data_IF_362273996965
#
_entry.id   IF_362273996965
#
_cell.length_a   1.000
_cell.length_b   1.000
_cell.length_c   1.000
_cell.angle_alpha   90.00
_cell.angle_beta   90.00
_cell.angle_gamma   90.00
#
_symmetry.space_group_name_H-M   'P 1'
#
loop_
_entity.id
_entity.type
_entity.pdbx_description
1 polymer ?
#
# COMPACT_ATOMS: atom_id res chain seq x y z
N UNK A 1 12.08 -23.18 -13.61
CA UNK A 1 10.79 -22.54 -13.58
C UNK A 1 11.54 -21.17 -13.00
N UNK A 2 11.62 -20.23 -13.53
CA UNK A 2 12.60 -19.61 -13.03
C UNK A 2 11.69 -18.28 -12.23
N UNK A 3 12.17 -18.07 -11.26
CA UNK A 3 11.94 -17.17 -9.78
C UNK A 3 12.04 -16.06 -10.84
N UNK A 4 11.13 -15.13 -10.88
CA UNK A 4 11.45 -13.65 -10.91
C UNK A 4 11.10 -13.07 -9.59
N UNK A 5 12.69 -13.21 -8.81
CA UNK A 5 12.47 -12.06 -7.75
C UNK A 5 12.49 -10.72 -8.47
N UNK A 6 10.92 -10.18 -8.08
CA UNK A 6 11.08 -8.22 -8.08
C UNK A 6 12.13 -7.89 -8.29
N UNK A 7 12.77 -7.29 -9.33
CA UNK A 7 14.17 -6.21 -8.80
C UNK A 7 13.50 -5.31 -7.69
N UNK A 8 13.66 -5.27 -6.19
CA UNK A 8 13.20 -3.91 -5.85
C UNK A 8 13.95 -3.41 -6.84
N UNK A 9 13.33 -2.09 -7.43
CA UNK A 9 14.10 -0.86 -8.15
C UNK A 9 14.55 -0.11 -7.16
N UNK A 10 16.10 0.13 -7.39
CA UNK A 10 16.46 1.16 -6.96
C UNK A 10 15.78 2.13 -6.17
N UNK A 11 15.39 2.97 -5.07
CA UNK A 11 14.72 3.90 -4.71
C UNK A 11 15.64 5.20 -5.32
N UNK A 12 15.13 5.75 -6.59
CA UNK A 12 15.16 7.02 -7.10
C UNK A 12 15.26 8.17 -6.06
N UNK A 13 16.53 9.43 -6.40
CA UNK A 13 16.55 9.96 -5.39
C UNK A 13 15.67 10.83 -4.96
N UNK A 14 15.94 11.04 -3.33
CA UNK A 14 14.52 11.82 -2.59
C UNK A 14 14.38 12.83 -3.04
N UNK A 15 13.61 13.81 -3.38
CA UNK A 15 13.11 15.20 -3.67
C UNK A 15 12.73 15.66 -2.38
N UNK A 16 12.99 16.45 -1.78
CA UNK A 16 12.42 17.40 -0.43
C UNK A 16 11.42 18.46 -0.83
N UNK A 17 10.31 18.16 -0.87
CA UNK A 17 9.63 19.09 -1.14
C UNK A 17 8.72 19.95 -0.19
N UNK A 18 8.47 21.25 0.02
CA UNK A 18 7.97 21.85 1.25
C UNK A 18 6.27 22.30 0.85
N UNK A 19 5.73 22.48 -0.02
CA UNK A 19 4.70 22.93 -0.69
C UNK A 19 4.10 22.00 -1.29
N UNK A 20 2.57 21.88 -1.32
CA UNK A 20 1.72 21.34 -1.97
C UNK A 20 2.01 22.32 -4.22
N UNK A 21 2.61 22.66 -4.07
CA UNK A 21 2.49 23.30 -5.44
C UNK A 21 4.62 22.69 -5.96
N UNK A 22 5.11 22.55 -5.06
CA UNK A 22 6.42 21.98 -5.04
C UNK A 22 6.14 20.35 -5.40
N UNK A 23 5.46 19.61 -5.04
CA UNK A 23 5.03 18.29 -5.19
C UNK A 23 4.37 18.37 -6.43
N UNK A 24 3.74 18.97 -6.72
CA UNK A 24 2.83 19.17 -8.01
C UNK A 24 3.81 19.41 -9.13
N UNK A 25 5.10 19.74 -9.05
CA UNK A 25 6.34 20.46 -9.92
C UNK A 25 6.82 19.27 -9.92
N UNK A 26 7.32 18.42 -9.02
CA UNK A 26 8.29 17.46 -9.13
C UNK A 26 7.35 16.58 -9.36
N UNK A 27 6.47 15.66 -9.48
CA UNK A 27 5.52 15.06 -10.31
C UNK A 27 5.60 15.09 -11.78
N UNK A 28 5.29 16.61 -11.54
CA UNK A 28 5.46 16.64 -14.01
C UNK A 28 6.54 16.87 -14.17
N UNK A 29 7.93 17.23 -13.24
CA UNK A 29 8.96 17.17 -13.97
C UNK A 29 9.35 15.48 -13.67
N UNK A 30 9.25 14.34 -13.23
CA UNK A 30 8.55 13.31 -13.42
C UNK A 30 8.20 12.45 -14.46
N UNK A 31 7.30 13.21 -14.51
CA UNK A 31 6.18 12.12 -15.87
C UNK A 31 7.51 11.81 -17.02
N UNK A 32 7.96 11.06 -17.21
CA UNK A 32 8.59 10.42 -18.56
C UNK A 32 7.13 11.15 -19.37
N UNK A 33 7.20 11.24 -20.35
CA UNK A 33 6.23 11.28 -21.58
C UNK A 33 5.23 9.89 -21.32
N UNK A 34 4.80 10.04 -20.41
CA UNK A 34 3.77 8.71 -20.86
C UNK A 34 2.42 8.65 -20.40
N UNK A 35 1.43 8.35 -21.37
CA UNK A 35 0.30 8.26 -21.53
C UNK A 35 -0.89 7.74 -20.88
N UNK A 36 -0.25 7.48 -19.59
CA UNK A 36 -0.52 6.43 -18.68
C UNK A 36 -0.62 7.10 -17.24
N UNK A 37 -1.37 6.88 -15.86
CA UNK A 37 -1.50 6.81 -14.54
C UNK A 37 -0.64 6.92 -13.93
N UNK A 38 0.29 7.83 -13.42
CA UNK A 38 1.33 7.00 -12.17
C UNK A 38 0.59 6.74 -10.63
N UNK A 39 0.88 5.81 -10.02
CA UNK A 39 0.32 5.42 -8.81
C UNK A 39 1.35 5.92 -7.96
N UNK A 40 0.19 6.01 -6.40
CA UNK A 40 1.10 7.10 -5.26
C UNK A 40 0.93 6.45 -3.92
N UNK A 41 1.55 6.20 -3.14
CA UNK A 41 1.36 5.46 -1.75
C UNK A 41 1.86 6.75 -0.85
N UNK A 42 0.73 7.43 0.12
CA UNK A 42 1.69 8.01 1.45
C UNK A 42 1.82 7.69 2.55
N UNK A 43 3.07 7.32 3.58
CA UNK A 43 3.04 6.73 4.71
C UNK A 43 4.24 8.30 5.58
N UNK A 44 3.38 8.08 6.51
CA UNK A 44 3.73 9.09 7.63
C UNK A 44 5.48 9.03 8.19
N UNK A 45 5.99 8.19 7.47
CA UNK A 45 7.82 8.19 7.83
C UNK A 45 8.35 7.38 6.30
N UNK A 46 9.32 7.71 6.22
CA UNK A 46 10.18 7.35 5.22
C UNK A 46 10.92 5.88 5.84
N UNK A 47 10.88 5.59 7.08
CA UNK A 47 11.64 4.27 7.92
C UNK A 47 10.36 3.29 7.54
N UNK A 48 9.30 3.67 7.15
CA UNK A 48 8.01 2.52 7.11
C UNK A 48 8.70 1.76 5.79
N UNK A 49 8.39 0.80 5.81
CA UNK A 49 8.97 -0.33 4.76
C UNK A 49 7.55 -0.32 3.71
N UNK A 50 7.60 -0.68 2.88
CA UNK A 50 6.57 -0.83 1.55
C UNK A 50 5.84 -2.65 1.80
N UNK A 51 5.38 -2.92 2.95
CA UNK A 51 5.00 -4.57 3.30
C UNK A 51 3.42 -4.14 3.76
N UNK A 52 2.74 -4.75 3.15
CA UNK A 52 1.34 -4.88 3.42
C UNK A 52 1.22 -5.19 4.76
N UNK A 53 0.60 -5.03 5.71
CA UNK A 53 0.50 -5.33 6.98
C UNK A 53 0.71 -7.57 7.40
N UNK A 54 0.32 -7.72 6.62
CA UNK A 54 0.31 -9.40 7.28
C UNK A 54 1.50 -9.64 7.05
N UNK A 55 2.21 -8.75 6.25
CA UNK A 55 4.50 -9.04 5.34
C UNK A 55 4.89 -8.35 7.00
N UNK A 56 4.61 -7.76 7.78
CA UNK A 56 5.30 -6.55 8.84
C UNK A 56 6.02 -7.35 10.05
N UNK A 57 5.79 -8.90 10.19
CA UNK A 57 6.75 -9.66 11.29
C UNK A 57 7.78 -10.19 10.06
N UNK A 58 8.72 -9.83 10.86
CA UNK A 58 9.97 -10.41 10.05
C UNK A 58 10.30 -11.60 10.48
N UNK A 59 9.69 -12.32 11.72
CA UNK A 59 9.97 -13.61 11.50
C UNK A 59 9.31 -14.77 10.85
N UNK A 60 8.54 -14.31 9.98
CA UNK A 60 7.64 -14.71 9.36
C UNK A 60 8.19 -14.75 8.06
N UNK A 61 8.21 -16.25 7.18
CA UNK A 61 8.36 -16.68 5.88
C UNK A 61 7.19 -16.37 4.99
N UNK A 62 7.44 -16.47 3.46
CA UNK A 62 6.38 -16.16 2.98
C UNK A 62 5.83 -17.39 2.96
N UNK A 63 5.64 -18.16 2.73
CA UNK A 63 4.93 -19.46 3.27
C UNK A 63 4.21 -19.38 4.42
N UNK A 64 4.43 -18.65 5.32
CA UNK A 64 3.64 -18.44 6.69
C UNK A 64 2.87 -17.35 6.59
N UNK A 65 3.22 -16.20 5.84
CA UNK A 65 2.52 -15.23 5.33
C UNK A 65 1.21 -16.04 4.54
N UNK A 66 1.35 -16.49 3.57
CA UNK A 66 0.35 -17.49 2.84
C UNK A 66 -0.70 -17.95 3.34
N UNK A 67 -0.54 -19.08 4.70
CA UNK A 67 -0.55 -20.01 5.43
C UNK A 67 -1.95 -19.04 6.17
N UNK A 68 -1.21 -17.85 6.74
CA UNK A 68 -2.16 -17.23 7.56
C UNK A 68 -3.17 -16.52 6.76
N UNK A 69 -3.11 -15.63 5.57
CA UNK A 69 -3.84 -15.13 4.65
C UNK A 69 -5.27 -16.18 4.76
N UNK A 70 -4.99 -17.44 4.20
CA UNK A 70 -5.63 -18.53 3.51
C UNK A 70 -6.89 -19.03 4.82
N UNK A 71 -5.89 -18.93 6.08
CA UNK A 71 -6.94 -18.76 7.31
C UNK A 71 -7.72 -17.97 7.20
N UNK A 72 -7.08 -16.55 7.56
CA UNK A 72 -8.16 -15.76 7.61
C UNK A 72 -9.08 -15.65 6.66
N UNK A 73 -9.20 -15.78 5.34
CA UNK A 73 -9.91 -15.61 4.33
C UNK A 73 -11.32 -16.68 4.51
N UNK A 74 -10.23 -18.19 4.77
CA UNK A 74 -11.06 -19.29 5.09
C UNK A 74 -12.57 -18.70 5.98
N UNK A 75 -11.80 -18.18 7.44
CA UNK A 75 -12.92 -17.56 8.49
C UNK A 75 -13.54 -16.82 7.81
N UNK A 76 -13.06 -15.54 7.41
CA UNK A 76 -14.13 -14.87 6.91
C UNK A 76 -15.30 -15.15 5.48
N UNK A 77 -14.89 -15.91 5.00
CA UNK A 77 -16.14 -16.66 4.43
C UNK A 77 -17.00 -17.35 4.93
N UNK A 78 -16.88 -17.99 5.96
CA UNK A 78 -17.15 -18.62 7.39
C UNK A 78 -18.11 -18.05 7.71
N UNK A 79 -17.41 -16.58 8.51
CA UNK A 79 -17.99 -16.05 9.34
C UNK A 79 -18.84 -14.60 9.14
N UNK A 80 -18.05 -14.38 7.74
CA UNK A 80 -18.79 -12.83 7.66
C UNK A 80 -19.45 -12.76 5.97
N UNK A 81 -19.13 -13.47 5.10
CA UNK A 81 -19.83 -13.61 4.38
C UNK A 81 -21.40 -13.45 4.08
N UNK A 82 -21.90 -14.77 4.66
CA UNK A 82 -23.76 -14.22 5.23
C UNK A 82 -24.41 -12.96 5.62
N UNK A 83 -23.23 -12.49 6.54
CA UNK A 83 -23.72 -10.72 6.26
C UNK A 83 -23.35 -9.96 5.29
N UNK A 84 -22.36 -10.20 4.59
CA UNK A 84 -22.20 -8.98 3.42
C UNK A 84 -23.00 -9.69 2.10
N UNK A 85 -24.34 -9.53 2.04
CA UNK A 85 -25.12 -8.78 0.97
C UNK A 85 -24.29 -8.64 -0.23
N UNK A 86 -23.14 -7.22 0.19
CA UNK A 86 -22.09 -6.88 -1.24
C UNK A 86 -21.22 -7.94 -1.52
N UNK A 87 -20.96 -8.58 -1.01
CA UNK A 87 -19.56 -9.48 -1.21
C UNK A 87 -20.43 -10.73 -1.17
N UNK A 88 -20.91 -11.27 -2.21
CA UNK A 88 -21.70 -13.00 -2.57
C UNK A 88 -20.33 -13.51 -2.37
N UNK A 89 -20.48 -15.24 -2.08
CA UNK A 89 -19.48 -15.77 -2.02
C UNK A 89 -19.11 -16.18 -3.34
N UNK A 90 -19.29 -15.65 -4.58
CA UNK A 90 -19.27 -15.34 -5.91
C UNK A 90 -18.56 -14.62 -6.28
N UNK A 91 -17.72 -13.97 -5.75
CA UNK A 91 -16.90 -12.38 -5.27
C UNK A 91 -15.53 -12.96 -5.57
N UNK A 92 -15.23 -12.72 -6.53
CA UNK A 92 -13.74 -13.12 -7.01
C UNK A 92 -12.67 -12.62 -6.22
N UNK A 93 -11.53 -13.55 -5.84
CA UNK A 93 -10.71 -13.47 -4.40
C UNK A 93 -10.08 -12.10 -4.53
N UNK A 94 -9.45 -11.13 -5.09
CA UNK A 94 -9.52 -9.38 -4.90
C UNK A 94 -10.50 -9.02 -4.57
N UNK A 95 -11.59 -9.09 -4.50
CA UNK A 95 -13.02 -8.37 -4.28
C UNK A 95 -13.38 -8.91 -2.76
N UNK A 96 -12.98 -10.01 -2.35
CA UNK A 96 -12.99 -11.14 -0.72
C UNK A 96 -12.07 -10.18 -0.19
N UNK A 97 -10.65 -10.06 -0.70
CA UNK A 97 -9.55 -9.48 -0.28
C UNK A 97 -9.37 -7.77 0.24
N UNK A 98 -10.07 -7.40 -0.60
CA UNK A 98 -11.11 -5.77 -0.32
C UNK A 98 -11.55 -5.97 0.71
N UNK A 99 -12.40 -6.74 0.71
CA UNK A 99 -13.50 -6.46 1.60
C UNK A 99 -12.87 -7.22 3.33
N UNK A 100 -11.97 -7.82 3.53
CA UNK A 100 -11.09 -7.88 4.10
C UNK A 100 -10.56 -7.26 5.02
N UNK A 101 -9.80 -6.17 3.91
CA UNK A 101 -9.14 -5.13 4.58
C UNK A 101 -9.52 -3.92 4.75
N UNK A 102 -11.22 -3.83 4.52
CA UNK A 102 -12.24 -2.72 4.83
C UNK A 102 -12.64 -3.14 6.33
N UNK A 103 -12.85 -4.08 6.38
CA UNK A 103 -12.60 -4.61 7.84
C UNK A 103 -11.92 -5.20 9.05
N UNK A 104 -10.85 -4.57 8.20
CA UNK A 104 -9.70 -4.44 9.21
C UNK A 104 -8.92 -5.75 9.35
N UNK A 105 -8.85 -6.87 8.35
CA UNK A 105 -8.30 -8.41 8.58
C UNK A 105 -7.04 -8.09 7.26
N UNK A 106 -5.61 -8.28 8.22
CA UNK A 106 -4.82 -8.42 7.51
C UNK A 106 -4.79 -8.86 6.13
N UNK A 107 -4.63 -8.39 5.00
CA UNK A 107 -4.43 -9.09 3.64
C UNK A 107 -2.74 -8.63 2.88
N UNK A 108 -2.48 -9.31 1.80
CA UNK A 108 -1.32 -8.86 1.11
C UNK A 108 -1.46 -7.79 0.38
N UNK A 109 -2.80 -7.25 0.29
CA UNK A 109 -2.66 -6.16 -0.74
C UNK A 109 -2.15 -4.91 0.11
N UNK A 110 -1.65 -3.99 -0.89
CA UNK A 110 -0.96 -2.48 -0.10
C UNK A 110 -1.49 -1.72 -1.32
N UNK A 111 -2.48 -0.83 -0.96
CA UNK A 111 -3.24 -0.05 -1.25
C UNK A 111 -2.14 1.29 -2.33
N UNK A 112 -2.28 1.66 -3.31
CA UNK A 112 -1.87 2.60 -4.25
C UNK A 112 -3.37 3.46 -4.82
N UNK A 113 -2.62 4.65 -4.86
CA UNK A 113 -4.06 5.82 -5.50
C UNK A 113 -3.37 6.12 -6.85
N UNK A 114 -4.11 6.69 -7.41
CA UNK A 114 -3.81 7.54 -9.00
C UNK A 114 -3.65 9.21 -8.24
N UNK A 115 -4.88 9.38 -7.39
CA UNK A 115 -4.81 10.20 -6.87
C UNK A 115 -3.60 11.01 -5.72
N UNK A 116 -2.65 12.16 -6.56
CA UNK A 116 -1.67 12.32 -5.65
C UNK A 116 -2.04 12.90 -4.17
N UNK A 117 -2.90 13.72 -4.35
CA UNK A 117 -3.41 14.64 -3.19
C UNK A 117 -4.12 13.47 -1.48
N UNK A 118 -3.91 12.55 -2.16
CA UNK A 118 -4.86 11.26 -1.13
C UNK A 118 -3.46 10.66 -0.51
N UNK A 119 -2.73 10.07 -1.41
CA UNK A 119 -0.95 10.04 -0.84
C UNK A 119 -0.85 10.88 0.00
N UNK A 120 -0.60 12.27 -0.62
CA UNK A 120 -0.27 13.44 0.31
C UNK A 120 -0.72 13.46 1.41
N UNK A 121 -2.58 13.52 2.04
CA UNK A 121 -2.80 13.12 2.90
C UNK A 121 -2.51 12.10 4.21
N UNK A 122 -2.48 11.04 3.38
CA UNK A 122 -2.03 9.63 4.10
C UNK A 122 -0.58 9.92 4.65
N UNK A 123 0.37 10.49 3.82
CA UNK A 123 1.76 11.03 4.33
C UNK A 123 1.90 12.05 5.34
N UNK A 124 0.54 13.20 5.56
CA UNK A 124 0.84 14.29 6.46
C UNK A 124 -0.49 13.44 7.88
N UNK A 125 -0.91 12.94 8.05
CA UNK A 125 -1.89 12.29 8.98
C UNK A 125 -1.57 11.41 10.06
N UNK A 126 -0.28 11.72 10.33
CA UNK A 126 0.27 10.93 11.16
C UNK A 126 -0.49 10.85 12.67
N UNK A 127 -0.91 12.17 13.26
CA UNK A 127 -1.18 12.40 14.41
C UNK A 127 -3.15 11.99 14.76
N UNK A 128 -3.42 11.38 13.52
CA UNK A 128 -5.08 11.15 13.55
C UNK A 128 -5.10 9.94 13.23
N UNK A 129 -4.47 8.83 13.06
CA UNK A 129 -4.38 7.31 12.79
C UNK A 129 -3.69 6.88 14.05
N UNK A 130 -3.17 7.27 15.05
CA UNK A 130 -3.17 6.55 16.49
C UNK A 130 -1.80 6.25 16.26
N UNK A 131 -1.03 6.24 15.21
CA UNK A 131 0.13 5.48 14.97
C UNK A 131 1.38 6.38 15.69
N UNK A 132 1.48 5.37 16.88
CA UNK A 132 2.99 5.48 17.74
C UNK A 132 3.93 5.31 17.30
N UNK A 133 4.40 4.92 15.96
CA UNK A 133 5.61 5.31 15.70
C UNK A 133 5.44 6.71 14.90
N UNK A 134 4.41 7.23 14.18
CA UNK A 134 4.46 8.52 13.37
C UNK A 134 4.33 9.55 14.72
N UNK A 135 4.58 9.35 15.85
CA UNK A 135 4.89 10.81 16.72
C UNK A 135 5.98 11.01 17.04
N UNK A 136 6.80 10.15 16.32
CA UNK A 136 8.65 10.67 16.44
C UNK A 136 8.70 12.30 15.46
N UNK A 137 9.08 12.73 16.10
CA UNK A 137 9.30 14.60 15.31
C UNK A 137 10.56 14.39 14.36
N UNK A 138 11.54 13.74 14.49
CA UNK A 138 12.17 13.73 13.11
C UNK A 138 11.45 12.49 11.95
N UNK A 139 10.21 12.52 12.12
CA UNK A 139 9.73 11.41 10.95
C UNK A 139 9.32 11.99 9.87
N UNK A 140 10.03 11.68 8.72
CA UNK A 140 9.26 12.55 7.43
C UNK A 140 8.38 11.79 6.62
N UNK A 141 7.38 12.39 6.37
CA UNK A 141 6.33 12.09 5.78
C UNK A 141 6.86 11.82 4.16
N UNK A 142 6.53 10.89 3.54
CA UNK A 142 6.96 10.12 2.25
C UNK A 142 5.84 9.77 1.28
N UNK A 143 6.22 9.89 0.05
CA UNK A 143 5.21 9.77 -0.87
C UNK A 143 6.32 8.75 -1.55
N UNK A 144 5.60 8.11 -2.40
CA UNK A 144 6.27 6.86 -3.14
C UNK A 144 5.41 6.41 -4.05
N UNK A 145 6.10 6.74 -5.29
CA UNK A 145 5.49 6.40 -6.73
C UNK A 145 5.95 5.63 -7.52
N UNK A 146 4.73 5.07 -8.01
CA UNK A 146 5.51 3.41 -9.21
C UNK A 146 4.29 3.84 -10.53
N UNK A 147 5.81 3.37 -10.94
CA UNK A 147 5.00 3.09 -12.62
C UNK A 147 4.01 2.06 -13.30
N UNK A 148 2.75 1.91 -13.27
CA UNK A 148 1.81 0.37 -13.16
C UNK A 148 2.90 0.23 -13.91
N UNK A 149 3.19 0.87 -15.64
CA UNK A 149 3.23 0.07 -16.88
C UNK A 149 4.37 -0.33 -16.79
N UNK A 150 5.73 -0.04 -16.48
CA UNK A 150 6.98 -0.54 -15.99
C UNK A 150 6.71 -1.66 -15.33
N UNK A 151 6.00 -1.95 -14.68
CA UNK A 151 6.46 -2.72 -13.25
C UNK A 151 5.52 -4.60 -13.54
N UNK A 152 4.76 -4.07 -14.67
CA UNK A 152 4.09 -5.27 -15.38
C UNK A 152 4.81 -5.87 -16.46
#
# INVERSE_FOLDING_TARGET
MTTGAGAAAEPTPSQHVTSIADLVAAIMDMRPTVDHALWFRGQPSETYALLPKIARDPARTVQDIWDRESRLLARFRERSLPYLPAVSASAGLLEQLFSMQHYGIDTRLLDWSENLLIAAYFATSSDRLGDDQANDPDSRPTIWTLDPVKWN
#
